data_IF_897032174593
#
_entry.id   IF_897032174593
#
_cell.length_a   1.000
_cell.length_b   1.000
_cell.length_c   1.000
_cell.angle_alpha   90.00
_cell.angle_beta   90.00
_cell.angle_gamma   90.00
#
_symmetry.space_group_name_H-M   'P 1'
#
loop_
_entity.id
_entity.type
_entity.pdbx_description
1 polymer ?
#
# COMPACT_ATOMS: atom_id res chain seq x y z
N UNK A 1 0.13 29.20 -20.76
CA UNK A 1 -0.87 29.02 -19.72
C UNK A 1 0.04 29.02 -18.42
N UNK A 2 0.46 29.69 -17.42
CA UNK A 2 0.85 29.25 -15.87
C UNK A 2 0.03 27.99 -15.49
N UNK A 3 0.69 27.02 -15.34
CA UNK A 3 0.03 25.99 -14.90
C UNK A 3 0.47 25.83 -13.07
N UNK A 4 -0.52 25.12 -12.40
CA UNK A 4 -0.19 25.43 -10.96
C UNK A 4 -0.46 23.75 -10.52
N UNK A 5 -0.17 23.26 -10.00
CA UNK A 5 -0.32 21.79 -9.13
C UNK A 5 -0.28 22.20 -7.74
N UNK A 6 -1.79 21.62 -7.32
CA UNK A 6 -1.78 20.86 -5.94
C UNK A 6 -1.62 19.18 -6.00
N UNK A 7 -0.95 19.31 -5.15
CA UNK A 7 -0.33 17.68 -4.07
C UNK A 7 -0.67 17.48 -3.42
N UNK A 8 -2.03 16.89 -2.90
CA UNK A 8 -2.71 16.15 -1.85
C UNK A 8 -1.92 15.29 -1.04
N UNK A 9 -0.76 15.23 -0.25
CA UNK A 9 -0.33 14.35 0.51
C UNK A 9 -1.15 13.51 1.10
N UNK A 10 -1.54 12.58 1.31
CA UNK A 10 -2.77 11.95 1.92
C UNK A 10 -2.33 11.49 3.55
N UNK A 11 -1.05 10.56 3.00
CA UNK A 11 -0.51 10.38 4.61
C UNK A 11 0.80 9.95 4.25
N UNK A 12 1.51 8.94 5.39
CA UNK A 12 2.41 8.86 5.36
C UNK A 12 3.57 7.51 4.53
N UNK A 13 2.22 7.00 3.74
CA UNK A 13 2.64 6.21 2.56
C UNK A 13 2.38 6.85 1.00
N UNK A 14 1.64 7.68 0.72
CA UNK A 14 1.26 8.95 0.10
C UNK A 14 2.77 9.76 -0.08
N UNK A 15 2.86 10.12 1.08
CA UNK A 15 4.81 11.06 1.56
C UNK A 15 5.81 10.05 1.09
N UNK A 16 5.72 8.89 1.38
CA UNK A 16 7.15 7.79 1.04
C UNK A 16 7.31 7.73 -0.55
N UNK A 17 6.20 7.38 -1.25
CA UNK A 17 6.07 7.39 -2.69
C UNK A 17 6.32 8.26 -3.50
N UNK A 18 6.00 9.82 -2.90
CA UNK A 18 6.32 11.08 -3.82
C UNK A 18 7.15 11.81 -3.02
N UNK A 19 7.17 11.77 -2.12
CA UNK A 19 8.34 12.56 -1.58
C UNK A 19 9.54 12.39 -1.23
N UNK A 20 9.54 10.91 -1.29
CA UNK A 20 11.30 10.31 -1.25
C UNK A 20 11.90 10.14 -2.95
N UNK A 21 10.69 9.66 -3.49
CA UNK A 21 11.04 9.38 -4.79
C UNK A 21 11.23 10.78 -6.02
N UNK A 22 11.65 10.72 -6.97
CA UNK A 22 12.02 12.15 -7.99
C UNK A 22 10.83 12.69 -8.15
N UNK A 23 9.37 12.37 -7.90
CA UNK A 23 8.32 13.02 -8.65
C UNK A 23 8.34 14.80 -7.91
N UNK A 24 8.78 15.08 -6.96
CA UNK A 24 8.34 15.96 -6.47
C UNK A 24 9.24 16.98 -6.93
N UNK A 25 10.47 16.48 -7.51
CA UNK A 25 11.64 17.76 -8.14
C UNK A 25 10.82 17.87 -9.67
N UNK A 26 10.44 16.85 -10.12
CA UNK A 26 10.09 16.96 -11.40
C UNK A 26 8.86 17.20 -11.62
N UNK A 27 7.97 17.63 -11.07
CA UNK A 27 6.81 17.94 -10.38
C UNK A 27 7.03 19.45 -10.58
N UNK A 28 8.11 20.29 -9.70
CA UNK A 28 8.93 21.46 -10.11
C UNK A 28 9.37 21.61 -11.16
N UNK A 29 9.80 20.66 -11.94
CA UNK A 29 10.51 21.02 -13.18
C UNK A 29 9.46 21.34 -14.37
N UNK A 30 8.03 20.55 -13.58
CA UNK A 30 6.93 20.29 -15.16
C UNK A 30 5.86 21.82 -14.83
N UNK A 31 5.53 22.36 -13.74
CA UNK A 31 4.94 23.05 -13.60
C UNK A 31 5.54 24.17 -13.24
N UNK A 32 4.63 25.47 -13.26
CA UNK A 32 4.82 26.38 -13.10
C UNK A 32 4.84 27.01 -11.72
N UNK A 33 4.19 26.39 -11.15
CA UNK A 33 4.01 26.89 -9.55
C UNK A 33 3.49 24.94 -8.71
N UNK A 34 3.70 24.53 -7.47
CA UNK A 34 3.48 23.37 -6.99
C UNK A 34 3.29 24.34 -5.32
N UNK A 35 1.95 23.62 -4.96
CA UNK A 35 1.90 23.31 -3.65
C UNK A 35 1.42 22.01 -2.94
N UNK A 36 1.61 22.05 -2.15
CA UNK A 36 1.54 21.08 -1.14
C UNK A 36 0.39 21.19 0.06
N UNK A 37 -0.37 20.33 -0.06
CA UNK A 37 -1.97 20.25 0.39
C UNK A 37 -1.94 19.00 1.42
N UNK A 38 -1.20 19.05 2.59
CA UNK A 38 -1.17 18.15 3.62
C UNK A 38 -2.02 17.69 4.56
N UNK A 39 -2.19 16.08 4.54
CA UNK A 39 -2.97 15.49 5.76
C UNK A 39 -1.95 15.47 6.59
N UNK A 40 -0.72 15.38 6.68
CA UNK A 40 0.77 15.17 7.66
C UNK A 40 0.90 16.76 8.03
N UNK A 41 2.03 16.87 9.50
CA UNK A 41 2.45 18.11 9.81
C UNK A 41 3.04 18.63 8.93
N UNK A 42 3.35 20.04 8.65
CA UNK A 42 4.23 20.82 8.07
C UNK A 42 5.70 19.89 8.68
N UNK A 43 5.90 19.88 9.55
CA UNK A 43 6.77 19.16 10.34
C UNK A 43 7.73 17.74 10.08
N UNK A 44 6.58 16.88 8.87
CA UNK A 44 6.88 15.80 8.46
C UNK A 44 8.12 16.11 7.01
N UNK A 45 8.23 17.22 6.88
CA UNK A 45 8.74 17.31 5.62
C UNK A 45 10.17 18.33 6.07
N UNK A 46 10.64 18.60 7.18
CA UNK A 46 11.64 19.22 7.58
C UNK A 46 12.70 19.34 7.15
N UNK A 47 13.09 18.15 7.06
CA UNK A 47 14.12 16.94 6.51
C UNK A 47 14.25 16.69 4.80
N UNK A 48 13.09 17.02 4.33
CA UNK A 48 13.46 17.27 2.89
C UNK A 48 13.50 18.54 2.14
N UNK A 49 14.37 18.70 1.29
CA UNK A 49 14.63 20.26 0.65
C UNK A 49 13.34 20.36 -0.64
N UNK A 50 12.32 21.03 0.12
CA UNK A 50 10.37 21.29 -0.25
C UNK A 50 10.83 22.75 -0.76
N UNK A 51 11.25 22.99 -1.59
CA UNK A 51 10.49 24.16 -2.48
C UNK A 51 9.47 24.89 -2.71
N UNK A 52 8.74 24.43 -2.27
CA UNK A 52 7.36 25.28 -2.16
C UNK A 52 6.33 25.53 -1.11
N UNK A 53 5.21 26.12 -0.99
CA UNK A 53 4.21 26.25 -0.13
C UNK A 53 3.54 25.41 0.47
N UNK A 54 3.46 24.94 1.73
CA UNK A 54 2.74 23.38 2.11
C UNK A 54 1.67 23.92 3.03
N UNK A 55 0.54 23.45 2.92
CA UNK A 55 -0.65 23.56 3.35
C UNK A 55 -1.14 22.79 4.39
N UNK A 56 -1.19 22.90 5.49
CA UNK A 56 -2.16 21.87 6.43
C UNK A 56 -3.37 21.70 6.13
N UNK A 57 -3.52 20.57 6.01
CA UNK A 57 -5.49 20.52 5.85
C UNK A 57 -5.53 19.78 7.11
N UNK A 58 -6.74 21.00 7.84
CA UNK A 58 -7.71 20.76 9.01
C UNK A 58 -8.11 18.98 8.74
N UNK A 59 -8.42 18.17 10.00
CA UNK A 59 -8.70 17.02 10.53
C UNK A 59 -10.33 16.72 10.12
N UNK A 60 -11.15 16.48 9.12
CA UNK A 60 -12.07 16.19 8.34
C UNK A 60 -12.52 14.87 9.83
N UNK A 61 -13.40 15.16 10.27
CA UNK A 61 -14.17 13.66 11.19
C UNK A 61 -15.68 13.66 10.45
N UNK A 62 -15.55 12.18 10.04
CA UNK A 62 -16.86 12.17 10.01
C UNK A 62 -18.50 11.79 10.91
N UNK A 63 -19.50 12.82 10.25
CA UNK A 63 -20.59 12.45 11.05
C UNK A 63 -21.38 11.38 10.63
N UNK A 64 -22.37 11.11 11.15
CA UNK A 64 -23.30 9.86 11.28
C UNK A 64 -23.71 9.58 9.72
N UNK A 65 -24.15 10.77 9.05
CA UNK A 65 -24.76 10.55 8.08
C UNK A 65 -23.78 11.12 6.73
N UNK A 66 -22.64 11.25 6.88
CA UNK A 66 -21.32 10.92 5.94
C UNK A 66 -20.56 9.59 5.93
N UNK A 67 -20.57 9.20 7.34
CA UNK A 67 -20.32 7.58 7.76
C UNK A 67 -21.59 6.69 6.94
N UNK A 68 -22.76 6.83 7.07
CA UNK A 68 -23.40 5.96 6.34
C UNK A 68 -23.74 6.17 5.23
N UNK A 69 -23.49 7.18 4.24
CA UNK A 69 -23.47 7.27 3.02
C UNK A 69 -22.30 6.36 2.21
N UNK A 70 -21.19 7.17 2.89
CA UNK A 70 -20.20 5.95 2.18
C UNK A 70 -20.16 4.79 2.65
N UNK A 71 -20.91 4.08 3.86
CA UNK A 71 -20.90 2.78 3.93
C UNK A 71 -21.59 2.29 3.16
N UNK A 72 -22.48 2.71 2.25
CA UNK A 72 -23.62 2.12 1.37
C UNK A 72 -22.61 2.61 0.45
N UNK A 73 -22.11 3.09 -0.03
CA UNK A 73 -21.54 3.35 -1.20
C UNK A 73 -20.41 1.96 -1.23
N UNK A 74 -19.40 1.60 0.26
CA UNK A 74 -18.30 0.56 0.28
C UNK A 74 -19.16 -0.50 -0.29
N UNK A 75 -20.59 -1.04 0.70
CA UNK A 75 -21.10 -2.14 0.47
C UNK A 75 -21.45 -2.28 -0.19
N UNK A 76 -22.07 -1.34 -0.95
CA UNK A 76 -23.05 -1.69 -2.41
C UNK A 76 -21.82 -2.15 -3.91
N UNK A 77 -20.53 -1.51 -3.65
CA UNK A 77 -19.30 -1.87 -4.64
C UNK A 77 -18.96 -2.96 -4.48
N UNK A 78 -19.13 -3.49 -2.87
CA UNK A 78 -18.28 -5.19 -2.65
C UNK A 78 -19.68 -6.31 -2.84
N UNK A 79 -20.70 -5.34 -2.59
CA UNK A 79 -22.08 -6.18 -3.61
C UNK A 79 -22.08 -6.24 -4.83
N UNK A 80 -21.58 -5.78 -5.64
CA UNK A 80 -21.63 -5.85 -7.27
C UNK A 80 -20.56 -6.81 -7.57
N UNK A 81 -19.33 -6.58 -7.06
CA UNK A 81 -18.54 -7.24 -7.96
C UNK A 81 -18.06 -8.68 -6.65
N UNK A 82 -18.86 -8.97 -5.08
CA UNK A 82 -18.65 -10.61 -5.19
C UNK A 82 -18.55 -11.69 -5.23
N UNK A 83 -19.56 -11.41 -7.10
CA UNK A 83 -19.22 -12.75 -7.73
C UNK A 83 -18.13 -12.87 -8.39
N UNK A 84 -17.74 -14.94 -8.80
CA UNK A 84 -16.44 -14.88 -8.44
C UNK A 84 -14.88 -14.14 -8.37
N UNK A 85 -14.96 -13.33 -7.23
CA UNK A 85 -14.22 -12.56 -6.14
C UNK A 85 -14.06 -12.54 -5.00
N UNK A 86 -13.40 -13.80 -4.73
CA UNK A 86 -13.31 -14.19 -2.98
C UNK A 86 -12.65 -13.03 -2.34
N UNK A 87 -11.49 -12.11 -2.89
CA UNK A 87 -11.02 -11.23 -1.98
C UNK A 87 -12.19 -10.58 -1.58
N UNK A 88 -13.09 -9.67 -2.68
CA UNK A 88 -14.29 -9.19 -2.84
C UNK A 88 -15.08 -9.44 -1.48
N UNK A 89 -15.35 -10.88 -2.09
CA UNK A 89 -16.70 -11.81 -0.78
C UNK A 89 -16.44 -11.65 0.48
N UNK A 90 -14.94 -11.88 0.80
CA UNK A 90 -14.19 -11.91 2.26
C UNK A 90 -14.12 -10.55 2.65
N UNK A 91 -13.89 -9.79 1.76
CA UNK A 91 -14.13 -7.91 2.68
C UNK A 91 -15.66 -7.98 3.04
N UNK A 92 -16.70 -7.97 2.20
CA UNK A 92 -18.15 -8.20 2.28
C UNK A 92 -18.31 -8.65 3.72
N UNK A 93 -17.99 -9.55 3.48
CA UNK A 93 -18.35 -10.56 5.37
C UNK A 93 -17.48 -9.82 6.32
N UNK A 94 -16.37 -9.08 6.23
CA UNK A 94 -15.79 -8.40 7.10
C UNK A 94 -16.32 -7.04 8.40
N UNK A 95 -17.14 -6.53 6.52
CA UNK A 95 -17.76 -4.84 6.85
C UNK A 95 -19.29 -5.70 7.77
N UNK A 96 -19.39 -7.17 7.84
CA UNK A 96 -20.94 -7.16 8.84
C UNK A 96 -20.31 -7.21 9.95
N UNK A 97 -21.29 -6.42 11.02
CA UNK A 97 -21.49 -6.67 12.07
C UNK A 97 -22.61 -6.70 13.25
N UNK A 98 -22.57 -7.46 14.34
CA UNK A 98 -23.79 -7.43 15.21
C UNK A 98 -23.81 -6.57 16.32
N UNK A 99 -23.16 -5.58 16.43
CA UNK A 99 -22.92 -4.66 17.58
C UNK A 99 -24.29 -4.23 17.52
N UNK A 100 -25.07 -3.83 18.72
CA UNK A 100 -26.40 -3.10 18.92
C UNK A 100 -25.85 -1.56 19.54
N UNK A 101 -25.37 -1.19 18.83
CA UNK A 101 -25.57 0.78 18.87
C UNK A 101 -25.80 1.02 17.38
N UNK A 102 -26.21 2.14 17.06
CA UNK A 102 -26.82 2.95 15.92
C UNK A 102 -26.19 2.54 14.70
N UNK A 103 -24.50 2.78 14.50
CA UNK A 103 -23.96 2.51 13.66
C UNK A 103 -24.29 0.54 13.19
N UNK A 104 -23.89 -0.13 14.33
CA UNK A 104 -24.47 -1.55 14.18
C UNK A 104 -25.70 -1.49 13.38
N UNK A 105 -27.28 -0.63 13.92
CA UNK A 105 -28.13 -1.35 13.23
C UNK A 105 -28.13 -0.25 11.97
N UNK A 106 -27.78 0.37 11.60
CA UNK A 106 -27.65 0.76 10.20
C UNK A 106 -26.49 0.34 9.61
N UNK A 107 -25.55 -0.52 10.14
CA UNK A 107 -24.95 -1.10 8.92
C UNK A 107 -25.94 -1.98 8.16
N UNK A 108 -26.15 -3.21 9.01
CA UNK A 108 -27.26 -3.85 8.79
C UNK A 108 -28.49 -3.94 7.92
N UNK A 109 -28.88 -2.42 8.06
CA UNK A 109 -29.73 -1.53 7.18
C UNK A 109 -29.56 -1.40 5.90
N UNK A 110 -27.65 -1.06 5.98
CA UNK A 110 -27.06 -1.04 4.71
C UNK A 110 -26.82 -2.00 3.97
N UNK A 111 -26.75 -3.71 4.95
CA UNK A 111 -26.51 -4.54 3.79
C UNK A 111 -27.82 -5.10 3.21
N UNK A 112 -29.00 -4.87 3.90
CA UNK A 112 -30.71 -4.94 3.38
C UNK A 112 -30.69 -4.15 2.10
N UNK A 113 -30.49 -2.95 1.79
CA UNK A 113 -30.37 -1.70 0.92
C UNK A 113 -29.77 -2.09 -0.13
N UNK A 114 -28.13 -2.19 0.19
CA UNK A 114 -27.41 -2.76 -1.04
C UNK A 114 -27.48 -3.98 -1.32
N UNK A 115 -28.11 -4.77 -1.07
CA UNK A 115 -28.38 -5.92 -1.96
C UNK A 115 -29.72 -5.99 -3.23
N UNK A 116 -30.39 -4.88 -2.75
CA UNK A 116 -30.76 -4.77 -4.24
C UNK A 116 -30.28 -3.29 -5.27
N UNK A 117 -29.84 -2.39 -3.81
CA UNK A 117 -29.21 -1.15 -4.78
C UNK A 117 -27.78 -1.01 -4.73
N UNK A 118 -27.12 -1.79 -5.64
CA UNK A 118 -26.03 -1.77 -5.90
C UNK A 118 -24.84 -1.77 -7.17
N UNK A 119 -25.79 -1.60 -8.08
CA UNK A 119 -25.77 -1.18 -9.23
C UNK A 119 -24.60 0.40 -9.47
N UNK A 120 -23.81 -0.04 -10.43
CA UNK A 120 -22.86 1.37 -10.09
C UNK A 120 -23.28 3.03 -10.48
N UNK A 121 -25.07 3.13 -10.57
CA UNK A 121 -25.82 4.12 -10.67
C UNK A 121 -26.32 4.40 -9.62
N UNK A 122 -26.23 3.54 -8.58
CA UNK A 122 -26.96 3.41 -6.61
C UNK A 122 -25.50 3.62 -6.23
N UNK A 123 -24.49 2.99 -6.93
CA UNK A 123 -22.82 3.41 -6.34
C UNK A 123 -22.55 5.30 -6.25
N UNK A 124 -23.18 6.07 -7.39
CA UNK A 124 -23.02 6.97 -7.91
C UNK A 124 -24.01 7.87 -6.99
N UNK A 125 -25.06 7.33 -6.96
CA UNK A 125 -26.32 7.66 -6.22
C UNK A 125 -26.25 7.81 -4.78
N UNK A 126 -25.37 7.18 -4.18
CA UNK A 126 -25.11 6.91 -2.68
C UNK A 126 -23.93 7.88 -2.62
N UNK A 127 -22.81 8.13 -3.39
CA UNK A 127 -21.56 9.04 -3.43
C UNK A 127 -22.28 10.52 -3.79
N UNK A 128 -23.12 11.14 -4.13
CA UNK A 128 -23.70 12.75 -4.28
C UNK A 128 -24.47 12.53 -2.63
N UNK A 129 -25.46 11.66 -2.48
CA UNK A 129 -26.00 11.67 -1.24
C UNK A 129 -24.88 12.21 0.21
N UNK A 130 -23.57 11.11 -0.13
CA UNK A 130 -23.15 11.96 0.69
C UNK A 130 -22.17 13.05 1.11
N UNK A 131 -22.04 13.46 -0.82
CA UNK A 131 -21.76 15.09 -0.95
C UNK A 131 -23.06 16.54 -0.28
N UNK A 132 -24.33 15.79 -0.30
CA UNK A 132 -25.08 17.01 0.58
C UNK A 132 -24.78 16.88 1.64
N UNK A 133 -24.46 15.67 2.60
CA UNK A 133 -23.85 16.13 3.90
C UNK A 133 -22.42 16.98 3.78
N UNK A 134 -21.54 17.06 3.34
CA UNK A 134 -20.26 18.28 3.31
C UNK A 134 -20.43 19.31 3.00
N UNK A 135 -21.64 19.73 2.49
CA UNK A 135 -21.57 21.12 1.88
C UNK A 135 -22.06 22.02 2.91
N UNK A 136 -22.30 21.95 4.44
CA UNK A 136 -22.89 22.68 5.21
C UNK A 136 -21.97 22.73 6.31
N UNK A 137 -20.41 21.69 5.93
CA UNK A 137 -19.58 21.08 7.15
C UNK A 137 -18.42 22.34 7.42
N UNK A 138 -17.58 22.57 8.44
CA UNK A 138 -16.97 23.76 8.68
C UNK A 138 -16.07 23.42 7.50
N UNK A 139 -15.04 22.48 8.14
CA UNK A 139 -13.87 22.07 7.45
C UNK A 139 -14.07 21.64 5.75
N UNK A 140 -15.22 21.41 5.52
CA UNK A 140 -15.58 21.28 3.79
C UNK A 140 -15.55 22.66 3.43
N UNK A 141 -15.79 23.86 3.70
CA UNK A 141 -16.11 25.03 3.73
C UNK A 141 -14.61 26.11 3.65
N UNK A 142 -13.44 25.55 4.65
CA UNK A 142 -12.16 25.54 4.51
C UNK A 142 -11.35 25.01 3.25
N UNK A 143 -11.72 23.96 3.11
CA UNK A 143 -11.28 23.33 1.96
C UNK A 143 -11.56 24.18 0.49
N UNK A 144 -13.04 24.54 0.60
CA UNK A 144 -13.66 25.28 -0.79
C UNK A 144 -12.68 26.50 -0.50
N UNK A 145 -12.07 27.11 0.49
CA UNK A 145 -11.77 28.55 0.37
C UNK A 145 -10.43 28.44 0.48
N UNK A 146 -9.69 27.52 0.40
CA UNK A 146 -7.86 27.48 0.06
C UNK A 146 -7.88 26.73 -1.39
N UNK A 147 -9.25 26.10 -1.91
CA UNK A 147 -9.03 25.87 -3.35
C UNK A 147 -9.28 26.74 -4.09
N UNK A 148 -10.13 27.51 -3.61
CA UNK A 148 -10.51 28.56 -5.02
C UNK A 148 -9.28 29.79 -4.46
N UNK A 149 -8.51 29.97 -3.29
CA UNK A 149 -7.58 31.37 -3.41
C UNK A 149 -6.73 30.81 -4.24
N UNK A 150 -6.15 29.44 -3.84
CA UNK A 150 -4.72 28.91 -4.71
C UNK A 150 -5.43 28.62 -6.32
N UNK A 151 -6.80 28.13 -6.38
CA UNK A 151 -6.64 28.57 -7.68
C UNK A 151 -5.62 27.52 -8.82
N UNK A 152 -6.09 26.26 -8.09
CA UNK A 152 -5.29 25.18 -8.90
C UNK A 152 -5.67 24.96 -10.83
N UNK A 153 -4.97 24.50 -10.92
CA UNK A 153 -5.31 23.70 -12.60
C UNK A 153 -5.47 22.27 -12.69
N UNK A 154 -4.88 21.33 -11.57
CA UNK A 154 -5.02 20.55 -11.63
C UNK A 154 -4.19 19.83 -9.82
N UNK A 155 -5.48 18.91 -9.62
CA UNK A 155 -5.22 18.46 -7.75
C UNK A 155 -4.99 16.91 -7.66
N UNK A 156 -4.09 16.54 -7.62
CA UNK A 156 -3.27 15.21 -7.40
C UNK A 156 -3.47 14.61 -6.21
N UNK A 157 -4.15 13.45 -6.01
CA UNK A 157 -4.60 12.57 -4.64
C UNK A 157 -3.58 11.80 -4.58
N UNK A 158 -2.61 11.78 -4.01
CA UNK A 158 -1.21 10.62 -3.96
C UNK A 158 -2.38 8.98 -2.86
N UNK A 159 -2.74 9.33 -2.29
CA UNK A 159 -3.80 8.31 -2.05
C UNK A 159 -5.50 8.34 -2.53
N UNK A 160 -6.56 7.49 -3.27
CA UNK A 160 -7.25 7.48 -3.20
C UNK A 160 -8.96 6.73 -2.44
N UNK A 161 -8.41 6.18 -1.65
CA UNK A 161 -8.57 5.32 0.09
C UNK A 161 -9.72 6.22 1.13
N UNK A 162 -8.52 7.03 2.16
CA UNK A 162 -9.14 7.44 2.99
C UNK A 162 -10.41 8.48 3.24
N UNK A 163 -11.29 8.23 3.96
CA UNK A 163 -12.54 8.67 3.93
C UNK A 163 -12.50 10.51 4.00
N UNK A 164 -11.60 10.86 4.86
CA UNK A 164 -11.02 11.83 5.04
C UNK A 164 -10.52 12.85 3.98
N UNK A 165 -10.61 12.63 2.51
CA UNK A 165 -9.78 13.44 1.82
C UNK A 165 -11.35 13.63 0.64
N UNK A 166 -12.17 12.99 1.13
CA UNK A 166 -13.28 12.84 0.31
C UNK A 166 -13.98 14.28 0.08
N UNK A 167 -14.02 15.07 1.33
CA UNK A 167 -14.47 16.64 0.96
C UNK A 167 -13.79 17.44 0.51
N UNK A 168 -12.42 17.11 0.63
CA UNK A 168 -11.27 17.89 -0.44
C UNK A 168 -11.76 17.65 -1.98
N UNK A 169 -12.01 16.11 -2.69
CA UNK A 169 -12.57 16.01 -3.65
C UNK A 169 -14.03 16.85 -3.73
N UNK A 170 -14.97 16.65 -3.56
CA UNK A 170 -16.12 17.58 -3.35
C UNK A 170 -16.13 18.86 -3.14
N UNK A 171 -15.05 19.26 -2.81
CA UNK A 171 -14.41 21.24 -2.64
C UNK A 171 -14.12 21.39 -4.48
N UNK A 172 -13.16 20.72 -4.83
CA UNK A 172 -12.36 20.42 -6.55
C UNK A 172 -13.87 20.20 -7.30
N UNK A 173 -14.37 19.65 -7.35
CA UNK A 173 -15.75 19.35 -8.01
C UNK A 173 -16.87 20.83 -7.67
N UNK A 174 -16.70 21.44 -6.97
CA UNK A 174 -17.56 22.64 -7.01
C UNK A 174 -16.86 23.74 -7.83
N UNK A 175 -15.57 23.59 -7.53
CA UNK A 175 -14.73 24.61 -8.08
C UNK A 175 -14.64 24.25 -9.92
N UNK A 176 -14.78 23.02 -9.91
CA UNK A 176 -14.55 22.76 -10.97
C UNK A 176 -13.09 22.73 -11.51
N UNK A 177 -12.11 22.60 -10.55
CA UNK A 177 -10.58 21.87 -10.27
C UNK A 177 -10.72 20.38 -10.91
N UNK A 178 -9.97 20.29 -11.72
CA UNK A 178 -9.40 18.91 -12.49
C UNK A 178 -9.18 18.15 -11.06
N UNK A 179 -9.15 17.01 -11.05
CA UNK A 179 -8.49 16.39 -10.54
C UNK A 179 -7.91 14.91 -10.61
N UNK A 180 -7.36 14.36 -10.52
CA UNK A 180 -6.36 13.21 -10.74
C UNK A 180 -6.06 12.33 -9.07
N UNK A 181 -5.71 11.24 -9.21
CA UNK A 181 -5.18 10.49 -8.35
C UNK A 181 -4.63 9.15 -8.95
N UNK A 182 -3.66 8.48 -7.76
CA UNK A 182 -2.86 7.33 -7.86
C UNK A 182 -3.41 6.19 -7.43
N UNK A 183 -3.79 5.09 -7.43
CA UNK A 183 -4.03 3.90 -7.38
C UNK A 183 -2.75 3.10 -6.60
N UNK A 184 -3.07 3.62 -5.26
CA UNK A 184 -1.93 3.05 -4.35
C UNK A 184 -1.42 1.97 -3.97
N UNK A 185 -2.35 1.03 -4.34
CA UNK A 185 -1.64 -0.27 -4.39
C UNK A 185 -2.16 -1.65 -5.46
N UNK A 186 -1.81 -2.50 -5.66
CA UNK A 186 -2.40 -3.65 -6.20
C UNK A 186 -3.31 -4.19 -5.97
N UNK A 187 -3.64 -4.58 -4.60
CA UNK A 187 -4.34 -4.98 -4.08
C UNK A 187 -5.80 -4.53 -3.94
N UNK A 188 -5.76 -2.67 -3.94
CA UNK A 188 -7.02 -1.78 -4.00
C UNK A 188 -8.04 -2.11 -5.00
N UNK A 189 -8.09 -2.45 -5.96
CA UNK A 189 -9.10 -2.67 -7.14
C UNK A 189 -9.84 -4.10 -6.83
N UNK A 190 -9.50 -4.93 -7.07
CA UNK A 190 -9.81 -6.24 -6.86
C UNK A 190 -10.15 -6.68 -5.65
N UNK A 191 -9.68 -6.21 -4.71
CA UNK A 191 -9.95 -6.93 -2.93
C UNK A 191 -10.65 -5.95 -2.31
N UNK A 192 -10.94 -4.71 -2.16
CA UNK A 192 -11.38 -3.53 -1.42
C UNK A 192 -12.49 -3.00 -1.53
N UNK A 193 -13.07 -2.10 -0.84
CA UNK A 193 -14.27 -1.20 -0.78
C UNK A 193 -13.89 0.02 -2.00
N UNK A 194 -15.02 0.60 -2.18
CA UNK A 194 -15.20 1.93 -3.14
C UNK A 194 -14.08 2.87 -2.76
N UNK A 195 -13.70 3.40 -3.67
CA UNK A 195 -12.68 4.74 -3.43
C UNK A 195 -13.35 6.12 -2.92
N UNK A 196 -12.65 6.78 -1.91
CA UNK A 196 -13.32 8.04 -1.57
C UNK A 196 -14.00 8.80 -1.77
N UNK A 197 -14.20 8.80 -3.35
CA UNK A 197 -14.79 9.69 -3.72
C UNK A 197 -13.96 9.42 -5.57
N UNK A 198 -14.87 10.44 -6.72
CA UNK A 198 -14.63 10.11 -8.58
C UNK A 198 -13.25 11.03 -8.43
N UNK A 199 -12.78 10.40 -9.69
CA UNK A 199 -11.64 11.61 -10.21
C UNK A 199 -12.01 11.56 -11.56
N UNK A 200 -11.31 13.02 -12.17
CA UNK A 200 -11.02 13.22 -13.22
C UNK A 200 -9.89 11.77 -14.28
N UNK A 201 -9.12 11.80 -13.50
CA UNK A 201 -7.86 10.95 -14.06
C UNK A 201 -7.21 9.92 -13.16
N UNK A 202 -6.93 9.28 -13.86
CA UNK A 202 -6.15 8.19 -12.64
C UNK A 202 -4.84 7.63 -13.30
N UNK A 203 -4.09 7.33 -12.43
CA UNK A 203 -2.59 6.98 -12.69
C UNK A 203 -2.42 5.47 -11.80
N UNK A 204 -2.47 4.58 -12.59
CA UNK A 204 -1.91 3.26 -12.42
C UNK A 204 -0.51 2.20 -12.55
N UNK A 205 -0.78 1.49 -11.73
CA UNK A 205 0.98 0.23 -11.61
C UNK A 205 1.41 -0.14 -13.32
N UNK A 206 0.31 -0.62 -13.50
CA UNK A 206 0.18 -1.82 -14.74
C UNK A 206 -1.03 -1.79 -15.84
N UNK A 207 -0.97 -2.21 -17.27
CA UNK A 207 -1.81 -2.71 -18.16
C UNK A 207 -2.79 -3.66 -16.88
N UNK A 208 -2.93 -4.51 -16.34
CA UNK A 208 -3.35 -5.61 -15.57
C UNK A 208 -4.00 -4.37 -14.64
N UNK A 209 -3.78 -3.64 -14.11
CA UNK A 209 -4.65 -2.71 -12.50
C UNK A 209 -5.14 -1.92 -13.44
N UNK A 210 -4.83 -1.28 -14.98
CA UNK A 210 -5.92 -0.46 -15.46
C UNK A 210 -7.13 -1.31 -15.89
N UNK A 211 -7.02 -2.42 -16.29
CA UNK A 211 -8.28 -3.33 -17.13
C UNK A 211 -8.88 -4.00 -15.51
N UNK A 212 -8.34 -4.40 -14.79
CA UNK A 212 -8.92 -3.97 -13.40
C UNK A 212 -9.65 -3.06 -13.01
N UNK A 213 -9.09 -1.70 -12.64
CA UNK A 213 -10.13 -0.28 -13.01
C UNK A 213 -11.10 -0.08 -13.69
N UNK A 214 -10.86 -0.45 -15.26
CA UNK A 214 -12.18 -0.48 -15.78
C UNK A 214 -13.07 -1.59 -15.61
N UNK A 215 -12.71 -2.98 -15.13
CA UNK A 215 -13.87 -3.61 -14.90
C UNK A 215 -14.27 -3.35 -13.43
N UNK A 216 -13.78 -2.83 -12.38
CA UNK A 216 -14.19 -2.33 -10.60
C UNK A 216 -15.10 -1.21 -10.79
N UNK A 217 -14.55 -0.31 -11.96
CA UNK A 217 -14.75 1.14 -11.94
C UNK A 217 -15.81 1.68 -13.16
N UNK A 218 -16.92 0.83 -13.89
CA UNK A 218 -17.15 0.61 -15.48
C UNK A 218 -17.75 2.29 -15.63
N UNK A 219 -17.61 3.39 -14.67
CA UNK A 219 -17.73 4.61 -14.92
C UNK A 219 -16.65 5.32 -15.41
N UNK A 220 -15.60 4.98 -15.00
CA UNK A 220 -14.51 5.39 -15.87
C UNK A 220 -13.91 4.92 -16.95
N UNK A 221 -13.96 5.73 -18.28
CA UNK A 221 -13.36 5.33 -19.38
C UNK A 221 -12.09 5.24 -19.57
N UNK A 222 -11.53 4.79 -20.55
CA UNK A 222 -9.81 4.66 -20.71
C UNK A 222 -8.51 5.48 -21.24
N UNK A 223 -9.90 6.06 -21.66
CA UNK A 223 -8.76 8.00 -21.97
C UNK A 223 -8.18 8.72 -20.47
N UNK A 224 -9.23 8.10 -19.53
CA UNK A 224 -9.03 8.84 -17.48
C UNK A 224 -8.09 8.14 -17.70
N UNK A 225 -7.12 7.11 -18.02
CA UNK A 225 -6.00 6.34 -17.07
C UNK A 225 -4.84 6.12 -17.76
N UNK A 226 -3.80 6.40 -17.48
CA UNK A 226 -2.57 6.32 -17.70
C UNK A 226 -1.79 5.29 -16.72
N UNK A 227 -0.53 4.52 -17.31
CA UNK A 227 -0.11 3.21 -17.02
C UNK A 227 1.29 4.43 -16.49
N UNK A 228 1.54 4.16 -15.79
CA UNK A 228 2.83 5.02 -15.22
C UNK A 228 3.70 4.13 -14.40
N UNK A 229 4.15 3.00 -14.16
CA UNK A 229 4.70 1.96 -13.04
C UNK A 229 4.20 2.92 -11.43
N UNK A 230 5.30 2.07 -10.69
CA UNK A 230 4.91 2.92 -9.35
C UNK A 230 5.99 3.52 -8.20
N UNK A 231 5.29 4.72 -7.96
CA UNK A 231 6.27 5.31 -7.32
C UNK A 231 6.86 4.82 -6.16
N UNK A 232 5.90 4.10 -5.61
CA UNK A 232 6.87 3.19 -4.50
C UNK A 232 8.01 2.11 -4.18
N UNK A 233 8.23 1.57 -6.10
CA UNK A 233 9.26 1.12 -6.06
C UNK A 233 10.51 1.90 -7.21
N UNK A 234 10.35 3.16 -7.40
CA UNK A 234 11.55 4.27 -7.96
C UNK A 234 12.58 4.29 -6.90
N UNK A 235 12.34 4.68 -5.61
CA UNK A 235 13.66 4.38 -4.34
C UNK A 235 14.67 3.28 -4.76
N UNK A 236 14.40 2.12 -5.39
CA UNK A 236 15.16 1.41 -5.36
C UNK A 236 16.27 1.60 -6.56
N UNK A 237 16.00 1.97 -7.50
CA UNK A 237 16.87 2.83 -8.76
C UNK A 237 17.75 3.63 -8.60
N UNK A 238 17.63 4.83 -7.72
CA UNK A 238 17.86 6.39 -7.51
C UNK A 238 19.19 6.12 -6.63
N UNK A 239 20.29 6.79 -7.29
CA UNK A 239 21.49 6.61 -6.76
C UNK A 239 21.29 7.36 -5.14
N UNK A 240 20.59 8.29 -4.44
CA UNK A 240 20.67 8.71 -2.99
C UNK A 240 20.56 7.76 -2.21
N UNK A 241 19.88 6.58 -2.39
CA UNK A 241 20.01 5.16 -1.52
C UNK A 241 20.58 4.41 -1.91
N UNK A 242 21.44 4.30 -2.55
CA UNK A 242 22.17 2.99 -2.54
C UNK A 242 23.28 2.79 -1.64
N UNK A 243 23.50 1.79 -1.11
CA UNK A 243 24.53 1.26 -0.05
C UNK A 243 25.37 0.15 -0.71
N UNK A 244 26.28 -0.12 0.05
CA UNK A 244 27.21 -1.01 -0.36
C UNK A 244 27.16 -2.53 0.65
N UNK A 245 27.65 -3.76 -0.24
CA UNK A 245 27.03 -5.02 0.59
C UNK A 245 27.98 -4.80 2.06
N UNK A 246 29.43 -4.24 2.19
CA UNK A 246 29.77 -4.22 3.39
C UNK A 246 29.38 -3.16 4.41
N UNK A 247 28.89 -1.91 3.49
CA UNK A 247 27.53 -0.99 4.89
C UNK A 247 26.36 -1.81 5.32
N UNK A 248 25.52 -2.91 4.67
CA UNK A 248 24.60 -3.52 4.49
C UNK A 248 25.05 -4.90 5.86
N UNK A 249 26.34 -5.51 5.89
CA UNK A 249 26.62 -5.95 6.66
C UNK A 249 26.91 -5.36 8.51
N UNK A 250 27.68 -4.02 7.91
CA UNK A 250 27.97 -3.39 9.16
C UNK A 250 26.57 -2.73 9.96
N UNK A 251 25.80 -2.02 9.08
CA UNK A 251 24.42 -1.89 9.88
C UNK A 251 23.65 -2.62 10.56
N UNK A 252 23.96 -4.25 10.40
CA UNK A 252 22.51 -4.96 10.80
C UNK A 252 23.60 -6.09 11.46
N UNK A 253 25.01 -5.69 11.75
CA UNK A 253 25.52 -6.75 12.78
C UNK A 253 26.22 -8.09 11.61
N UNK A 254 25.62 -8.11 10.47
CA UNK A 254 26.09 -9.59 9.55
C UNK A 254 27.48 -10.18 9.61
N UNK A 255 27.16 -11.48 8.89
CA UNK A 255 28.12 -11.90 8.95
C UNK A 255 28.83 -11.71 7.66
N UNK A 256 29.56 -11.41 7.07
CA UNK A 256 30.11 -11.52 5.50
C UNK A 256 30.27 -12.27 4.91
N UNK A 257 30.86 -13.94 5.55
CA UNK A 257 30.94 -15.26 5.07
C UNK A 257 29.63 -15.94 4.78
N UNK A 258 28.39 -15.10 5.12
CA UNK A 258 27.26 -15.99 5.31
C UNK A 258 25.83 -15.59 4.28
N UNK A 259 25.47 -16.35 3.55
CA UNK A 259 24.04 -15.95 3.09
C UNK A 259 23.05 -15.14 3.96
N UNK A 260 22.57 -14.63 3.18
CA UNK A 260 21.37 -13.73 4.35
C UNK A 260 20.24 -14.03 4.11
N UNK A 261 18.81 -14.52 4.42
CA UNK A 261 17.72 -14.58 4.93
C UNK A 261 16.96 -13.57 5.41
N UNK A 262 16.07 -12.81 4.72
CA UNK A 262 15.58 -11.92 5.59
C UNK A 262 13.64 -12.43 5.06
N UNK A 263 13.51 -12.62 6.84
CA UNK A 263 12.06 -12.43 7.13
C UNK A 263 11.32 -11.20 6.93
N UNK A 264 10.37 -11.17 6.57
CA UNK A 264 9.72 -9.70 6.29
C UNK A 264 8.16 -9.62 6.92
N UNK A 265 7.95 -9.28 7.94
CA UNK A 265 6.79 -9.44 8.78
C UNK A 265 6.00 -8.64 8.15
N UNK A 266 4.81 -9.22 8.42
CA UNK A 266 3.25 -8.23 7.77
C UNK A 266 2.58 -7.75 9.34
N UNK A 267 1.91 -6.98 9.34
CA UNK A 267 0.72 -6.40 10.28
C UNK A 267 0.38 -8.14 10.89
N UNK A 268 0.14 -8.01 12.43
CA UNK A 268 -0.81 -8.55 13.08
C UNK A 268 -2.43 -9.05 12.76
N UNK A 269 -2.80 -8.32 12.20
CA UNK A 269 -4.52 -8.33 11.58
C UNK A 269 -3.84 -9.47 10.15
N UNK A 270 -3.00 -9.63 9.49
CA UNK A 270 -3.09 -10.52 8.11
C UNK A 270 -2.14 -11.25 8.59
N UNK A 271 -0.57 -10.90 9.41
CA UNK A 271 0.34 -12.55 9.34
C UNK A 271 0.11 -12.85 11.46
N UNK A 272 -0.86 -13.51 11.70
CA UNK A 272 -0.80 -13.65 12.99
C UNK A 272 0.10 -14.96 13.26
N UNK A 273 1.08 -15.73 11.78
CA UNK A 273 1.55 -16.82 11.83
C UNK A 273 3.18 -16.70 11.66
N UNK A 274 3.29 -15.54 11.61
CA UNK A 274 4.76 -14.48 11.27
C UNK A 274 5.69 -15.46 12.58
N UNK A 275 5.02 -15.26 13.90
CA UNK A 275 6.18 -16.03 15.45
C UNK A 275 6.27 -17.41 14.90
N UNK A 276 5.26 -18.53 14.16
CA UNK A 276 5.56 -19.29 14.10
C UNK A 276 6.51 -19.52 13.22
N UNK A 277 6.44 -19.23 11.86
CA UNK A 277 7.40 -18.76 10.82
C UNK A 277 8.64 -18.81 11.36
N UNK A 278 9.05 -17.43 11.98
CA UNK A 278 10.59 -17.03 12.80
C UNK A 278 11.16 -18.53 13.24
N UNK A 279 10.06 -18.85 14.51
CA UNK A 279 10.72 -20.14 15.22
C UNK A 279 10.92 -21.23 14.08
N UNK A 280 10.10 -21.50 13.61
CA UNK A 280 10.06 -22.84 12.77
C UNK A 280 11.89 -22.53 11.51
N UNK A 281 11.92 -21.42 11.27
CA UNK A 281 13.30 -21.34 10.23
C UNK A 281 14.45 -21.13 11.37
N UNK A 282 14.03 -20.60 12.81
CA UNK A 282 15.44 -20.34 13.95
C UNK A 282 15.86 -21.93 14.49
N UNK A 283 14.79 -22.43 14.40
CA UNK A 283 14.88 -24.00 14.81
C UNK A 283 15.72 -24.76 14.08
N UNK A 284 15.33 -24.65 12.70
CA UNK A 284 15.98 -25.04 11.42
C UNK A 284 17.49 -24.83 11.38
N UNK A 285 17.82 -23.66 11.83
CA UNK A 285 19.10 -22.80 11.63
C UNK A 285 19.39 -24.15 12.62
N UNK A 286 19.19 -23.77 13.96
CA UNK A 286 20.04 -24.17 15.21
C UNK A 286 20.19 -25.86 15.40
N UNK A 287 19.48 -26.69 14.53
CA UNK A 287 19.25 -28.24 14.43
C UNK A 287 19.96 -28.30 12.77
N UNK A 288 20.60 -27.61 12.13
CA UNK A 288 21.46 -27.96 11.03
C UNK A 288 20.40 -28.37 9.86
N UNK A 289 19.47 -28.34 9.98
CA UNK A 289 18.37 -28.59 9.13
C UNK A 289 18.45 -27.73 7.45
N UNK A 290 18.85 -26.68 7.89
CA UNK A 290 19.19 -25.49 6.82
C UNK A 290 20.67 -25.03 6.92
N UNK A 291 21.56 -24.85 6.16
CA UNK A 291 22.86 -24.51 6.35
C UNK A 291 22.99 -22.71 7.48
N UNK A 292 24.35 -22.79 8.20
CA UNK A 292 24.28 -21.65 8.77
C UNK A 292 24.06 -20.06 7.72
N UNK A 293 23.64 -19.45 8.37
CA UNK A 293 22.76 -17.93 7.67
C UNK A 293 22.96 -17.24 8.73
N UNK A 294 23.40 -15.49 7.94
CA UNK A 294 22.48 -14.51 8.54
C UNK A 294 21.27 -15.11 8.78
N UNK A 295 20.03 -14.61 9.77
CA UNK A 295 18.88 -14.93 9.46
C UNK A 295 18.36 -13.00 11.09
N UNK A 296 18.29 -12.37 9.49
CA UNK A 296 17.43 -10.94 9.64
C UNK A 296 15.96 -10.82 9.62
N UNK A 297 14.87 -10.15 10.78
CA UNK A 297 13.72 -10.65 10.81
C UNK A 297 13.51 -8.72 10.58
N UNK A 298 12.87 -8.28 9.22
CA UNK A 298 12.17 -6.80 9.34
C UNK A 298 10.84 -6.81 10.21
N UNK A 299 10.42 -6.32 11.06
CA UNK A 299 9.36 -5.73 11.53
C UNK A 299 8.09 -5.19 10.77
N UNK A 300 7.39 -5.08 10.70
CA UNK A 300 6.03 -4.74 9.83
C UNK A 300 6.36 -2.78 10.57
N UNK A 301 6.88 -1.78 9.50
CA UNK A 301 6.37 -0.46 10.30
C UNK A 301 4.75 0.05 11.10
N UNK A 302 3.68 -1.26 11.00
CA UNK A 302 2.60 -0.87 11.70
C UNK A 302 2.72 -1.63 13.10
N UNK A 303 3.47 -2.30 13.21
CA UNK A 303 3.69 -2.63 14.83
C UNK A 303 5.41 -2.20 15.57
N UNK A 304 5.28 -2.43 16.75
CA UNK A 304 6.06 -2.13 18.12
C UNK A 304 7.01 -3.75 18.11
N UNK A 305 6.69 -4.70 17.28
CA UNK A 305 7.72 -5.78 17.55
C UNK A 305 7.68 -6.40 18.91
N UNK A 306 6.56 -6.11 19.77
CA UNK A 306 6.19 -6.69 20.93
C UNK A 306 5.99 -7.99 21.17
N UNK A 307 5.14 -8.47 20.07
CA UNK A 307 4.50 -9.59 20.27
C UNK A 307 6.19 -10.72 20.02
N UNK A 308 7.23 -10.40 19.57
CA UNK A 308 8.32 -11.02 18.97
C UNK A 308 9.02 -11.06 19.96
N UNK A 309 8.76 -10.93 21.87
CA UNK A 309 10.10 -11.19 22.67
C UNK A 309 10.16 -12.12 22.81
N UNK A 310 9.52 -13.15 23.16
CA UNK A 310 9.83 -14.48 23.50
C UNK A 310 11.42 -14.95 22.77
N UNK A 311 10.71 -15.11 20.84
CA UNK A 311 11.90 -14.82 20.00
C UNK A 311 13.29 -14.61 19.96
N UNK A 312 13.22 -12.94 20.74
CA UNK A 312 14.50 -12.47 20.86
C UNK A 312 14.92 -13.02 22.27
N UNK A 313 14.46 -13.82 22.89
CA UNK A 313 15.17 -14.13 24.38
C UNK A 313 15.86 -15.39 24.05
N UNK A 314 14.53 -16.69 22.66
CA UNK A 314 15.08 -17.63 22.74
C UNK A 314 16.41 -17.80 21.36
N UNK A 315 16.24 -16.65 20.54
CA UNK A 315 17.25 -17.08 19.40
C UNK A 315 18.07 -15.43 19.43
N UNK A 316 19.14 -15.23 20.28
CA UNK A 316 19.87 -14.46 20.33
C UNK A 316 20.72 -13.90 19.00
N UNK A 317 20.85 -15.02 17.90
CA UNK A 317 21.46 -14.88 16.91
C UNK A 317 20.62 -14.04 15.61
N UNK A 318 19.42 -13.75 15.88
CA UNK A 318 18.49 -13.30 15.28
C UNK A 318 18.83 -11.95 15.40
N UNK A 319 18.66 -11.26 14.17
CA UNK A 319 18.68 -9.46 13.94
C UNK A 319 17.60 -9.00 13.59
N UNK A 320 16.99 -8.30 14.27
CA UNK A 320 16.32 -7.35 14.08
C UNK A 320 15.93 -6.07 13.72
N UNK A 321 15.19 -5.48 12.31
CA UNK A 321 15.16 -4.03 12.23
C UNK A 321 14.03 -3.89 12.21
N UNK A 322 14.25 -2.64 12.72
CA UNK A 322 12.48 -2.31 12.87
C UNK A 322 12.39 -1.04 12.38
N UNK A 323 11.74 -0.67 11.10
CA UNK A 323 11.23 -0.07 10.26
C UNK A 323 11.35 1.65 11.32
N UNK A 324 12.34 2.66 10.84
CA UNK A 324 12.05 4.13 10.98
C UNK A 324 11.15 5.11 10.72
N UNK A 325 9.94 4.29 10.91
CA UNK A 325 8.77 5.40 10.68
C UNK A 325 8.18 6.11 11.81
N UNK A 326 8.41 7.10 11.71
CA UNK A 326 8.38 8.15 12.76
C UNK A 326 6.50 8.56 12.61
N UNK A 327 5.80 8.51 13.77
CA UNK A 327 4.50 9.20 14.06
C UNK A 327 4.43 10.45 14.65
N UNK A 328 3.65 11.06 13.35
CA UNK A 328 3.77 12.44 13.50
C UNK A 328 2.90 13.42 14.14
N UNK A 329 1.66 12.81 14.37
CA UNK A 329 0.51 13.21 14.69
C UNK A 329 -0.50 12.20 15.60
N UNK A 330 -0.63 12.00 16.83
CA UNK A 330 -1.35 10.93 18.03
C UNK A 330 -2.90 10.92 17.63
N UNK A 331 -3.42 12.46 17.33
CA UNK A 331 -5.07 12.50 17.63
C UNK A 331 -5.55 12.79 16.15
N UNK A 332 -5.36 11.50 15.43
CA UNK A 332 -5.60 11.16 13.96
C UNK A 332 -6.75 9.82 13.97
N UNK A 333 -8.02 10.22 13.43
CA UNK A 333 -8.92 8.70 13.48
C UNK A 333 -8.34 7.50 12.81
N UNK A 334 -7.13 8.21 12.11
CA UNK A 334 -6.29 6.54 11.52
C UNK A 334 -4.86 6.53 11.95
N UNK A 335 -4.24 6.76 12.79
CA UNK A 335 -2.82 6.82 13.39
C UNK A 335 -2.41 6.12 12.80
N UNK A 336 -1.95 5.13 12.00
CA UNK A 336 -0.95 4.67 10.87
C UNK A 336 -0.77 5.16 9.73
N UNK A 337 -1.88 6.22 9.57
CA UNK A 337 -1.80 6.95 8.16
C UNK A 337 -0.63 8.07 8.56
N UNK A 338 -0.45 8.63 9.83
CA UNK A 338 0.32 9.74 10.65
C UNK A 338 1.49 9.07 10.74
N UNK A 339 1.92 7.63 10.35
CA UNK A 339 3.47 7.50 10.43
C UNK A 339 4.08 7.27 8.82
N UNK A 340 5.17 8.13 8.99
CA UNK A 340 5.86 8.64 8.19
C UNK A 340 7.59 8.03 7.89
N UNK A 341 8.10 7.37 6.95
CA UNK A 341 9.31 7.08 7.04
C UNK A 341 10.05 7.52 7.01
N UNK A 342 11.54 7.40 7.55
CA UNK A 342 12.97 8.55 7.31
C UNK A 342 13.34 8.33 6.18
N UNK A 343 14.55 8.74 5.41
CA UNK A 343 15.25 8.57 4.26
C UNK A 343 16.40 7.43 4.76
N UNK A 344 16.70 7.57 6.18
CA UNK A 344 17.85 6.18 6.27
C UNK A 344 16.32 4.85 6.58
N UNK A 345 14.98 4.59 6.92
CA UNK A 345 14.69 3.47 6.67
C UNK A 345 14.60 3.00 5.12
N UNK A 346 14.66 4.40 4.03
CA UNK A 346 15.05 3.54 2.95
C UNK A 346 15.82 2.96 2.47
N UNK A 347 16.75 4.00 2.59
CA UNK A 347 18.56 3.48 2.26
C UNK A 347 18.48 1.61 2.99
N UNK A 348 17.98 1.89 4.25
CA UNK A 348 17.71 0.55 5.12
C UNK A 348 17.17 -0.67 4.30
N UNK A 349 15.79 -0.31 3.80
CA UNK A 349 15.06 -1.26 2.64
C UNK A 349 15.27 -1.63 1.99
N UNK A 350 16.51 -0.82 1.01
CA UNK A 350 16.91 -1.10 -0.91
C UNK A 350 18.22 -1.70 -0.25
N UNK A 351 18.82 -1.68 0.98
CA UNK A 351 20.25 -2.70 1.44
C UNK A 351 19.55 -4.32 1.71
N UNK A 352 18.23 -4.10 2.36
CA UNK A 352 17.62 -5.66 2.85
C UNK A 352 17.65 -6.15 1.30
N UNK A 353 16.63 -5.65 0.36
CA UNK A 353 16.21 -5.79 -0.78
C UNK A 353 17.76 -6.32 -1.56
N UNK A 354 18.63 -5.50 -1.46
CA UNK A 354 19.90 -5.78 -2.12
C UNK A 354 20.44 -6.64 -2.05
N UNK A 355 20.85 -7.12 -0.66
CA UNK A 355 22.00 -7.54 -0.13
C UNK A 355 21.30 -8.85 0.34
N UNK A 356 20.03 -9.49 0.56
CA UNK A 356 19.77 -10.41 1.36
C UNK A 356 19.74 -11.65 -0.16
N UNK A 357 20.30 -12.96 0.09
CA UNK A 357 19.96 -14.05 -0.50
C UNK A 357 19.06 -14.99 -0.66
N UNK A 358 17.95 -14.32 0.07
CA UNK A 358 16.46 -14.98 0.19
C UNK A 358 15.45 -13.87 1.30
N UNK A 359 14.34 -14.04 0.53
CA UNK A 359 12.91 -13.68 1.26
C UNK A 359 12.46 -14.53 1.74
N UNK A 360 10.99 -14.74 2.82
CA UNK A 360 10.57 -14.99 3.45
C UNK A 360 9.43 -13.78 3.87
N UNK A 361 8.23 -13.92 3.68
CA UNK A 361 7.66 -13.46 3.67
C UNK A 361 5.78 -13.82 3.25
N UNK A 362 4.40 -13.73 4.46
CA UNK A 362 3.34 -14.04 3.91
C UNK A 362 2.35 -13.36 2.93
N UNK A 363 2.50 -13.78 2.30
CA UNK A 363 1.83 -13.14 0.95
C UNK A 363 2.01 -11.73 0.72
N UNK A 364 3.05 -10.82 1.10
CA UNK A 364 3.09 -9.25 0.72
C UNK A 364 3.49 -8.85 -0.20
N UNK A 365 3.76 -7.38 -0.75
CA UNK A 365 3.99 -6.86 -1.56
C UNK A 365 5.89 -6.96 -1.37
N UNK A 366 6.22 -7.42 -0.15
CA UNK A 366 7.60 -7.51 0.10
C UNK A 366 8.30 -8.56 -0.92
N UNK A 367 6.98 -9.87 -1.65
CA UNK A 367 7.63 -10.33 -2.82
C UNK A 367 7.52 -9.87 -4.01
N UNK A 368 6.85 -8.79 -4.44
CA UNK A 368 7.49 -8.02 -5.55
C UNK A 368 8.72 -6.75 -5.31
N UNK A 369 8.75 -6.31 -4.03
CA UNK A 369 10.08 -5.42 -3.67
C UNK A 369 11.54 -6.10 -3.86
N UNK A 370 11.38 -7.44 -3.83
CA UNK A 370 12.60 -8.63 -3.60
C UNK A 370 12.74 -8.95 -4.86
N UNK A 371 11.87 -9.47 -5.59
CA UNK A 371 11.75 -9.72 -7.02
C UNK A 371 12.27 -9.04 -8.19
N UNK A 372 12.04 -7.45 -7.50
CA UNK A 372 12.64 -6.11 -8.22
C UNK A 372 13.98 -6.63 -8.15
N UNK A 373 14.86 -6.92 -7.00
CA UNK A 373 16.25 -7.27 -7.48
C UNK A 373 16.95 -8.80 -7.16
N UNK A 374 15.66 -9.36 -8.30
CA UNK A 374 15.86 -10.64 -8.64
C UNK A 374 16.26 -11.99 -7.68
N UNK A 375 15.72 -11.31 -6.32
CA UNK A 375 16.20 -12.27 -5.54
C UNK A 375 14.58 -13.24 -5.00
N UNK A 376 14.81 -14.90 -4.86
CA UNK A 376 14.06 -15.61 -4.50
C UNK A 376 13.17 -15.27 -3.08
N UNK A 377 11.99 -15.97 -3.63
CA UNK A 377 10.84 -15.46 -2.56
C UNK A 377 10.37 -16.94 -2.38
N UNK A 378 9.67 -17.06 -0.95
CA UNK A 378 9.35 -18.13 -0.47
C UNK A 378 7.92 -17.56 0.83
N UNK A 379 6.58 -17.89 0.53
CA UNK A 379 5.44 -17.05 1.39
C UNK A 379 5.21 -18.73 2.32
N UNK A 380 5.07 -18.47 3.35
CA UNK A 380 4.49 -19.78 4.06
C UNK A 380 3.02 -19.21 4.52
N UNK A 381 2.10 -20.39 4.49
CA UNK A 381 0.89 -19.94 4.80
C UNK A 381 0.10 -21.50 5.78
N UNK A 382 0.76 -21.76 6.36
CA UNK A 382 0.76 -22.80 7.48
C UNK A 382 -0.41 -23.09 7.57
N UNK A 383 -1.25 -22.13 7.81
CA UNK A 383 -2.42 -21.93 8.48
C UNK A 383 -4.18 -22.11 7.60
N UNK A 384 -4.01 -23.67 7.70
CA UNK A 384 -5.69 -23.95 7.45
C UNK A 384 -6.74 -23.55 8.27
N UNK A 385 -8.06 -24.20 7.86
CA UNK A 385 -9.26 -24.15 8.45
C UNK A 385 -9.41 -25.83 9.56
N UNK A 386 -8.50 -26.57 9.38
CA UNK A 386 -7.89 -27.82 10.33
C UNK A 386 -7.34 -27.63 10.94
N UNK A 387 -5.78 -26.59 10.46
CA UNK A 387 -4.95 -26.64 11.59
C UNK A 387 -4.70 -26.10 12.64
N UNK A 388 -6.13 -25.57 12.90
CA UNK A 388 -5.82 -24.93 14.68
C UNK A 388 -4.94 -23.69 14.95
N UNK A 389 -4.18 -23.44 13.64
CA UNK A 389 -3.80 -22.08 13.28
C UNK A 389 -4.38 -20.85 12.49
N UNK A 390 -3.69 -19.59 13.02
CA UNK A 390 -5.04 -18.61 11.87
C UNK A 390 -4.78 -18.60 10.75
N UNK A 391 -5.85 -19.18 10.02
CA UNK A 391 -6.54 -19.33 8.42
C UNK A 391 -5.62 -18.51 7.46
N UNK A 392 -4.40 -17.95 7.35
CA UNK A 392 -3.73 -17.23 5.95
C UNK A 392 -4.05 -18.23 4.68
N UNK A 393 -3.81 -19.09 4.31
CA UNK A 393 -4.46 -19.72 3.41
C UNK A 393 -5.57 -19.46 2.72
N UNK A 394 -6.22 -18.57 3.57
CA UNK A 394 -7.93 -17.92 2.96
C UNK A 394 -7.19 -17.03 1.96
N UNK A 395 -5.55 -16.21 1.96
CA UNK A 395 -5.78 -15.02 1.40
C UNK A 395 -5.14 -15.74 0.14
N UNK A 396 -4.93 -17.00 -0.75
CA UNK A 396 -4.41 -17.32 -1.56
C UNK A 396 -5.51 -17.22 -3.29
N UNK A 397 -6.98 -17.16 -1.93
CA UNK A 397 -7.93 -16.86 -2.85
C UNK A 397 -8.02 -15.61 -3.65
N UNK A 398 -7.82 -14.72 -2.93
CA UNK A 398 -7.38 -13.01 -3.75
C UNK A 398 -6.79 -13.36 -5.22
N UNK A 399 -7.78 -12.42 -5.50
CA UNK A 399 -7.21 -12.17 -6.98
C UNK A 399 -5.81 -11.39 -7.14
N UNK A 400 -5.30 -10.69 -6.65
CA UNK A 400 -4.01 -10.66 -7.23
C UNK A 400 -3.08 -11.38 -6.22
N UNK A 401 -3.18 -12.57 -5.73
CA UNK A 401 -2.47 -13.45 -5.00
C UNK A 401 -2.34 -14.99 -5.99
N UNK A 402 -4.11 -15.27 -6.67
CA UNK A 402 -3.77 -15.93 -7.68
C UNK A 402 -2.67 -15.88 -8.87
N UNK A 403 -2.09 -14.63 -8.78
CA UNK A 403 -1.69 -14.08 -10.13
C UNK A 403 -0.28 -14.56 -9.47
N UNK A 404 0.34 -15.10 -8.05
CA UNK A 404 1.34 -15.07 -7.75
C UNK A 404 1.66 -16.51 -8.00
N UNK A 405 0.35 -17.08 -7.10
CA UNK A 405 0.60 -18.78 -7.21
C UNK A 405 0.34 -18.79 -8.64
N UNK A 406 -0.17 -18.98 -9.12
CA UNK A 406 -0.16 -19.33 -11.00
C UNK A 406 0.84 -18.82 -12.02
N UNK A 407 1.44 -17.76 -11.40
CA UNK A 407 3.16 -17.40 -11.87
C UNK A 407 4.50 -18.46 -11.81
N UNK A 408 4.23 -19.30 -10.08
CA UNK A 408 4.93 -20.08 -9.73
C UNK A 408 5.96 -19.09 -9.50
N UNK A 409 6.19 -17.43 -9.48
CA UNK A 409 7.26 -16.93 -9.03
C UNK A 409 7.94 -16.91 -7.91
N UNK A 410 7.06 -17.64 -6.86
CA UNK A 410 7.22 -17.71 -5.26
C UNK A 410 7.16 -19.12 -5.12
N UNK A 411 7.30 -19.85 -4.02
CA UNK A 411 7.40 -21.77 -3.25
C UNK A 411 6.46 -20.92 -2.07
N UNK A 412 5.23 -21.45 -2.49
CA UNK A 412 4.30 -21.24 -0.98
C UNK A 412 4.43 -22.76 -0.76
N UNK A 413 4.53 -22.16 0.79
CA UNK A 413 4.74 -23.23 1.88
C UNK A 413 3.68 -23.79 3.18
N UNK A 414 3.38 -24.47 2.89
CA UNK A 414 1.86 -25.26 3.69
C UNK A 414 2.38 -25.37 5.05
N UNK A 415 3.65 -25.67 4.71
CA UNK A 415 3.83 -26.53 6.79
C UNK A 415 5.53 -26.00 6.51
N UNK A 416 6.16 -26.88 7.80
CA UNK A 416 7.17 -26.93 8.06
C UNK A 416 7.92 -27.38 7.25
N UNK A 417 7.77 -28.63 6.61
CA UNK A 417 8.89 -29.28 5.96
C UNK A 417 8.97 -28.72 4.25
N UNK A 418 7.85 -28.03 4.13
CA UNK A 418 8.12 -27.30 2.77
C UNK A 418 8.53 -26.20 2.60
N UNK A 419 8.75 -25.44 3.96
CA UNK A 419 9.14 -24.23 4.12
C UNK A 419 10.85 -24.57 4.17
N UNK A 420 11.14 -25.92 4.67
CA UNK A 420 12.99 -25.25 5.24
C UNK A 420 13.36 -26.52 3.53
N UNK A 421 12.69 -27.54 3.14
CA UNK A 421 12.70 -27.69 1.64
C UNK A 421 12.82 -26.67 0.60
N UNK A 422 12.06 -25.74 1.03
CA UNK A 422 11.89 -24.37 -0.50
C UNK A 422 13.17 -23.49 0.19
N UNK A 423 13.70 -23.56 1.68
CA UNK A 423 14.60 -22.42 1.98
C UNK A 423 16.24 -23.36 1.08
N UNK A 424 16.14 -24.54 1.43
CA UNK A 424 17.88 -25.05 1.16
C UNK A 424 17.74 -25.51 -0.57
N UNK A 425 16.77 -25.55 -1.14
CA UNK A 425 16.57 -25.36 -2.44
C UNK A 425 16.54 -23.92 -3.30
N UNK A 426 16.37 -22.98 -2.05
CA UNK A 426 16.72 -21.24 -3.61
C UNK A 426 17.96 -20.82 -2.86
N UNK A 427 18.44 -21.52 -1.53
CA UNK A 427 20.23 -21.16 -0.92
C UNK A 427 21.32 -22.08 -1.99
N UNK A 428 20.75 -22.99 -2.41
CA UNK A 428 21.39 -23.90 -3.43
C UNK A 428 21.08 -23.06 -5.12
N UNK A 429 19.99 -23.18 -5.20
CA UNK A 429 19.72 -22.39 -6.66
C UNK A 429 18.68 -21.76 -7.41
N UNK A 430 19.42 -20.37 -6.38
CA UNK A 430 18.44 -18.89 -6.03
C UNK A 430 18.13 -18.72 -7.74
N UNK A 431 18.44 -19.04 -9.16
CA UNK A 431 17.83 -18.45 -9.74
C UNK A 431 17.00 -19.55 -10.44
N UNK A 432 16.76 -20.50 -9.91
CA UNK A 432 15.19 -21.80 -10.91
C UNK A 432 14.10 -21.32 -11.07
N UNK A 433 13.62 -19.99 -10.60
CA UNK A 433 12.25 -19.68 -10.96
C UNK A 433 12.71 -17.77 -11.37
N UNK A 434 13.36 -18.03 -11.54
CA UNK A 434 14.02 -16.15 -12.29
C UNK A 434 12.90 -15.81 -12.80
N UNK A 435 12.81 -16.61 -14.07
CA UNK A 435 12.22 -15.99 -15.58
C UNK A 435 10.28 -15.82 -15.02
N UNK A 436 9.73 -16.60 -14.08
CA UNK A 436 8.80 -16.66 -13.20
C UNK A 436 8.46 -15.50 -12.41
N UNK A 437 9.94 -15.32 -11.81
CA UNK A 437 9.25 -14.00 -10.92
C UNK A 437 9.22 -12.58 -11.72
N UNK A 438 10.39 -12.49 -12.81
CA UNK A 438 10.54 -11.44 -13.59
C UNK A 438 8.92 -11.50 -14.42
N UNK A 439 8.21 -12.30 -15.22
CA UNK A 439 7.48 -12.07 -15.88
C UNK A 439 6.05 -11.91 -14.46
N UNK A 440 6.36 -12.10 -13.21
CA UNK A 440 5.46 -11.49 -12.25
C UNK A 440 5.68 -9.71 -12.01
N UNK A 441 6.67 -9.06 -11.99
CA UNK A 441 7.05 -7.88 -12.09
C UNK A 441 6.61 -7.18 -12.79
N UNK A 442 7.08 -7.89 -14.71
CA UNK A 442 6.54 -6.96 -15.54
C UNK A 442 4.62 -7.05 -15.92
N UNK A 443 4.01 -7.73 -14.84
CA UNK A 443 2.18 -8.48 -15.22
C UNK A 443 1.77 -7.01 -14.10
N UNK A 444 3.00 -7.19 -13.18
CA UNK A 444 1.78 -6.22 -11.68
C UNK A 444 2.90 -4.95 -11.73
N UNK A 445 3.88 -4.14 -12.57
CA UNK A 445 4.84 -3.32 -12.67
C UNK A 445 5.01 -2.99 -14.28
N UNK A 446 3.91 -2.44 -15.33
CA UNK A 446 4.55 -2.77 -16.40
C UNK A 446 5.25 -1.37 -17.12
N UNK A 447 6.00 -1.09 -16.65
CA UNK A 447 6.90 0.43 -16.97
C UNK A 447 7.72 0.13 -16.14
N UNK A 448 9.54 0.74 -16.55
CA UNK A 448 10.57 0.97 -15.99
C UNK A 448 10.07 1.66 -14.81
N UNK A 449 10.92 1.45 -13.47
CA UNK A 449 11.45 1.85 -12.62
C UNK A 449 12.16 3.47 -12.72
N UNK A 450 12.74 3.58 -13.26
CA UNK A 450 13.64 4.54 -13.81
C UNK A 450 12.44 5.59 -14.43
N UNK A 451 13.08 6.88 -13.84
CA UNK A 451 11.71 8.20 -14.27
C UNK A 451 10.65 7.56 -14.24
N UNK A 452 10.12 7.31 -12.87
CA UNK A 452 8.64 6.95 -12.72
C UNK A 452 8.18 8.32 -12.30
N UNK A 453 8.57 8.95 -11.32
CA UNK A 453 8.27 9.75 -10.95
C UNK A 453 8.17 10.91 -12.17
N UNK A 454 9.22 11.28 -13.23
CA UNK A 454 9.64 12.08 -14.36
C UNK A 454 7.67 11.77 -15.02
N UNK A 455 7.74 10.75 -15.38
CA UNK A 455 6.54 9.89 -16.17
C UNK A 455 4.92 10.73 -15.64
N UNK A 456 4.92 10.24 -14.14
CA UNK A 456 3.77 11.14 -13.15
C UNK A 456 3.88 12.28 -13.62
N UNK A 457 4.89 13.31 -13.09
CA UNK A 457 4.68 14.92 -13.87
C UNK A 457 4.83 15.62 -15.05
N UNK A 458 5.33 14.23 -16.05
CA UNK A 458 4.38 14.87 -17.56
C UNK A 458 3.58 14.69 -17.92
N UNK A 459 2.41 13.06 -17.24
CA UNK A 459 1.68 12.68 -17.67
C UNK A 459 0.56 13.84 -16.38
N UNK A 460 0.67 14.42 -15.64
CA UNK A 460 0.08 15.50 -14.55
C UNK A 460 -0.05 16.37 -15.51
N UNK A 461 1.31 17.11 -16.02
CA UNK A 461 1.01 18.42 -16.85
C UNK A 461 0.55 18.26 -18.02
N UNK A 462 0.39 17.16 -19.00
CA UNK A 462 -0.69 17.12 -19.98
C UNK A 462 -2.12 16.72 -19.78
N UNK A 463 -2.78 16.49 -18.39
CA UNK A 463 -3.88 16.96 -17.69
C UNK A 463 -4.07 18.34 -17.27
N UNK A 464 -3.42 19.03 -16.81
CA UNK A 464 -3.63 20.33 -16.07
C UNK A 464 -3.70 21.24 -17.59
#
# INVERSE_FOLDING_TARGET
MMSKLGIVITDGVGFRNFMLSDFYQKAQESFNEVVILSCLPKEAYKDLNVNCEIIELSIFNESFFTWFFRKSKEVAHLQLHKKQNKGIEINLQKNWTNAKNPRGYATRFIFKLTSFLNSEKWIQRFNHCQQLFFKNDVITKEYFEILKKENFDLLFFTHQRPPFIAPVIYAAELLKVRTATFIFSWDNLASKGRMSGNYDCYLVWSDLMKSELLQFYPSVKEQQIKVVGTPQFEPYVLDRYKSTKEKFHNEFDLDPSMKTICFSCGDVSTSKNDELYIDTIASAITNNNIPKVNFLVRISPAEDGSRFKDLKEKYSFIKWNFPKWVLTRKDHQESWSQRVPTVEDVIDLRSILQFSDLNINMLSTMSLDFMCFKKPVINPVFGSIDSGLYNDQKFLDYEHIKNVVNSKSTRIAKNDSELISAINLYLQNPEIDEKERARLVEMQVSRPLENTGKRIAETLQGWA
#
